data_IF_404931085652
#
_entry.id   IF_404931085652
#
_cell.length_a   1.000
_cell.length_b   1.000
_cell.length_c   1.000
_cell.angle_alpha   90.00
_cell.angle_beta   90.00
_cell.angle_gamma   90.00
#
_symmetry.space_group_name_H-M   'P 1'
#
loop_
_entity.id
_entity.type
_entity.pdbx_description
1 polymer ?
#
# COMPACT_ATOMS: atom_id res chain seq x y z
N UNK A 1 26.91 1.45 1.97
CA UNK A 1 27.81 2.53 2.62
C UNK A 1 28.57 1.65 4.01
N UNK A 2 27.99 0.83 4.12
CA UNK A 2 29.38 0.58 5.52
C UNK A 2 30.73 0.07 4.91
N UNK A 3 30.25 -0.36 3.53
CA UNK A 3 31.93 -0.42 2.77
C UNK A 3 32.54 0.25 2.29
N UNK A 4 32.21 1.79 2.51
CA UNK A 4 32.94 3.00 1.81
C UNK A 4 32.41 3.57 0.37
N UNK A 5 31.16 2.82 0.34
CA UNK A 5 30.54 3.16 -0.85
C UNK A 5 29.30 3.80 -0.36
N UNK A 6 28.96 5.29 -0.59
CA UNK A 6 28.04 6.31 -0.48
C UNK A 6 28.69 7.93 -0.34
N UNK A 7 27.52 8.84 0.35
CA UNK A 7 28.16 10.36 0.65
C UNK A 7 28.91 10.33 1.37
N UNK A 8 30.02 10.77 0.84
CA UNK A 8 30.67 10.93 1.26
C UNK A 8 31.12 12.33 2.76
N UNK A 9 30.32 13.01 2.98
CA UNK A 9 29.59 13.42 4.54
C UNK A 9 29.02 12.84 5.28
N UNK A 10 27.84 11.88 4.83
CA UNK A 10 27.45 10.49 5.81
C UNK A 10 28.42 9.68 6.22
N UNK A 11 29.15 9.06 5.31
CA UNK A 11 30.70 8.04 5.46
C UNK A 11 31.37 8.62 6.78
N UNK A 12 31.87 10.04 6.85
CA UNK A 12 32.95 10.75 7.41
C UNK A 12 31.99 10.90 8.86
N UNK A 13 30.74 11.56 8.88
CA UNK A 13 29.95 11.47 10.35
C UNK A 13 30.15 9.98 10.91
N UNK A 14 30.35 8.75 10.53
CA UNK A 14 30.25 7.27 10.99
C UNK A 14 31.29 6.85 11.28
N UNK A 15 32.60 7.94 10.66
CA UNK A 15 33.97 7.31 10.72
C UNK A 15 34.52 6.37 10.05
N UNK A 16 33.57 6.23 8.57
CA UNK A 16 33.89 5.28 7.69
C UNK A 16 34.96 5.78 6.39
N UNK A 17 36.12 5.03 6.01
CA UNK A 17 36.09 5.75 4.70
C UNK A 17 36.00 5.87 3.55
N UNK A 18 35.79 6.55 2.94
CA UNK A 18 34.97 6.65 1.70
C UNK A 18 36.16 6.04 1.32
N UNK A 19 35.61 4.77 -0.20
CA UNK A 19 36.04 4.17 -1.57
C UNK A 19 35.58 4.79 -2.08
N UNK A 20 34.17 4.98 -2.27
CA UNK A 20 33.94 5.65 -3.58
C UNK A 20 32.40 6.99 -2.71
N UNK A 21 32.75 8.37 -3.50
CA UNK A 21 31.70 8.80 -2.92
C UNK A 21 30.35 8.99 -3.98
N UNK A 22 29.36 8.74 -3.72
CA UNK A 22 28.16 8.44 -4.18
C UNK A 22 27.04 9.15 -3.28
N UNK A 23 26.81 9.87 -3.64
CA UNK A 23 25.60 11.02 -3.00
C UNK A 23 24.18 10.06 -3.40
N UNK A 24 23.79 9.74 -4.22
CA UNK A 24 22.60 8.50 -4.13
C UNK A 24 22.47 7.33 -3.64
N UNK A 25 23.41 6.69 -2.46
CA UNK A 25 23.18 5.58 -1.97
C UNK A 25 22.38 5.48 -0.59
N UNK A 26 21.50 4.64 -0.56
CA UNK A 26 20.16 5.21 0.49
C UNK A 26 19.71 6.58 -0.25
N UNK A 27 19.55 7.09 -1.17
CA UNK A 27 18.38 8.32 -1.51
C UNK A 27 17.49 7.76 -2.60
N UNK A 28 16.54 8.68 -2.77
CA UNK A 28 15.31 8.06 -3.35
C UNK A 28 14.72 6.65 -3.06
N UNK A 29 13.97 6.33 -1.42
CA UNK A 29 13.50 5.74 -1.30
C UNK A 29 11.58 5.80 -1.52
N UNK A 30 11.34 4.84 -2.71
CA UNK A 30 10.09 5.09 -3.20
C UNK A 30 9.44 4.28 -2.27
N UNK A 31 8.15 4.07 -1.96
CA UNK A 31 6.85 2.76 -1.58
C UNK A 31 5.41 3.54 -1.95
N UNK A 32 4.76 2.84 -1.80
CA UNK A 32 3.14 2.58 -1.75
C UNK A 32 2.74 3.08 -0.92
N UNK A 33 2.53 4.69 -0.14
CA UNK A 33 1.42 4.37 0.66
C UNK A 33 -0.24 3.81 0.73
N UNK A 34 -0.36 3.15 1.70
CA UNK A 34 -1.70 2.46 1.57
C UNK A 34 -2.72 3.08 2.68
N UNK A 35 -3.63 2.90 2.80
CA UNK A 35 -4.91 2.97 3.81
C UNK A 35 -5.73 1.85 4.17
N UNK A 36 -5.74 0.71 4.24
CA UNK A 36 -6.28 -0.07 4.64
C UNK A 36 -7.87 0.29 5.21
N UNK A 37 -9.11 -0.89 5.25
CA UNK A 37 -10.16 -0.64 5.59
C UNK A 37 -10.88 -1.67 6.01
N UNK A 38 -12.03 -1.85 6.78
CA UNK A 38 -12.36 -3.20 6.70
C UNK A 38 -13.88 -2.92 6.89
N UNK A 39 -14.27 -3.48 6.49
CA UNK A 39 -15.91 -3.75 6.16
C UNK A 39 -16.95 -4.96 6.87
N UNK A 40 -17.41 -4.98 8.04
CA UNK A 40 -18.40 -6.14 8.31
C UNK A 40 -18.88 -6.63 7.21
N UNK A 41 -18.92 -8.32 6.81
CA UNK A 41 -19.60 -8.44 5.79
C UNK A 41 -20.82 -9.60 6.40
N UNK A 42 -21.83 -10.22 5.57
CA UNK A 42 -22.52 -11.12 5.80
C UNK A 42 -21.59 -12.34 6.36
N UNK A 43 -22.12 -13.34 7.16
CA UNK A 43 -21.75 -14.66 7.44
C UNK A 43 -21.48 -15.61 6.66
N UNK A 44 -20.06 -16.13 6.33
CA UNK A 44 -19.72 -17.03 5.04
C UNK A 44 -19.43 -16.27 3.81
N UNK A 45 -19.20 -14.87 3.69
CA UNK A 45 -18.88 -14.05 2.87
C UNK A 45 -16.85 -13.48 3.38
N UNK A 46 -16.56 -14.34 4.02
CA UNK A 46 -15.20 -13.94 4.68
C UNK A 46 -14.42 -15.55 5.47
N UNK A 47 -13.51 -15.38 5.63
CA UNK A 47 -12.70 -17.07 5.88
C UNK A 47 -12.28 -16.78 7.49
N UNK A 48 -12.60 -15.81 8.58
CA UNK A 48 -12.41 -15.56 9.71
C UNK A 48 -12.29 -16.69 10.26
N UNK A 49 -13.71 -17.49 10.07
CA UNK A 49 -14.23 -18.75 11.03
C UNK A 49 -13.58 -20.11 10.30
N UNK A 50 -12.76 -19.80 9.29
CA UNK A 50 -11.86 -21.10 8.58
C UNK A 50 -10.29 -21.15 9.18
N UNK A 51 -9.81 -19.89 9.28
CA UNK A 51 -8.27 -19.16 9.39
C UNK A 51 -8.35 -18.67 10.71
N UNK A 52 -8.92 -17.41 11.05
CA UNK A 52 -8.31 -16.93 12.27
C UNK A 52 -8.79 -17.30 13.44
N UNK A 53 -10.10 -17.96 13.58
CA UNK A 53 -10.84 -18.12 14.74
C UNK A 53 -10.50 -19.25 14.95
N UNK A 54 -9.83 -19.55 16.25
CA UNK A 54 -9.28 -21.12 16.86
C UNK A 54 -10.33 -22.00 17.24
N UNK A 55 -10.05 -23.08 16.80
CA UNK A 55 -11.38 -24.37 17.54
C UNK A 55 -12.79 -24.41 16.99
N UNK A 56 -12.78 -23.43 15.92
CA UNK A 56 -14.56 -23.86 15.38
C UNK A 56 -14.00 -24.75 13.93
N UNK A 57 -15.64 -25.33 14.49
CA UNK A 57 -15.46 -26.83 13.42
C UNK A 57 -14.88 -26.50 12.48
N UNK A 58 -14.89 -25.39 11.72
CA UNK A 58 -14.36 -25.24 10.09
C UNK A 58 -13.04 -24.89 10.14
N UNK A 59 -12.23 -24.24 11.09
CA UNK A 59 -10.95 -24.04 11.33
C UNK A 59 -10.31 -25.12 11.43
N UNK A 60 -10.91 -26.58 12.57
CA UNK A 60 -10.01 -27.90 12.80
C UNK A 60 -10.41 -28.08 11.32
N UNK A 61 -11.05 -28.34 10.56
CA UNK A 61 -11.37 -29.16 9.57
C UNK A 61 -10.42 -28.92 8.10
N UNK A 62 -9.90 -27.44 8.44
CA UNK A 62 -9.24 -26.72 7.30
C UNK A 62 -7.83 -27.13 7.41
N UNK A 63 -7.18 -26.92 8.74
CA UNK A 63 -6.28 -27.60 9.49
C UNK A 63 -5.70 -29.16 9.24
N UNK A 64 -7.07 -30.07 9.69
CA UNK A 64 -6.90 -31.74 9.03
C UNK A 64 -6.60 -31.97 7.45
N UNK A 65 -7.30 -30.90 6.77
CA UNK A 65 -7.13 -31.39 5.33
C UNK A 65 -5.96 -31.00 4.73
N UNK A 66 -5.23 -29.65 5.39
CA UNK A 66 -4.08 -29.51 5.02
C UNK A 66 -2.95 -29.86 5.51
N UNK A 67 -3.37 -31.10 7.05
CA UNK A 67 -2.01 -31.58 6.96
C UNK A 67 -2.05 -32.89 6.55
N UNK A 68 -3.29 -33.47 6.28
CA UNK A 68 -3.35 -34.87 5.21
C UNK A 68 -2.85 -34.67 3.82
N UNK A 69 -3.14 -33.34 2.86
CA UNK A 69 -2.55 -33.71 1.56
C UNK A 69 -2.18 -32.55 1.31
N UNK A 70 -2.36 -31.65 1.94
CA UNK A 70 -1.77 -29.77 1.99
C UNK A 70 -2.95 -29.11 0.49
N UNK A 71 -3.91 -29.73 1.03
CA UNK A 71 -5.27 -29.06 0.33
C UNK A 71 -6.76 -28.06 1.16
N UNK A 72 -7.47 -27.55 0.57
CA UNK A 72 -8.14 -26.51 1.14
C UNK A 72 -8.09 -25.67 1.65
N UNK A 73 -8.08 -24.29 2.51
CA UNK A 73 -8.32 -23.06 2.23
C UNK A 73 -6.90 -22.54 2.93
N UNK A 74 -6.29 -23.23 3.63
CA UNK A 74 -4.87 -22.92 4.60
C UNK A 74 -3.92 -22.85 3.13
N UNK A 75 -4.01 -23.59 2.11
CA UNK A 75 -2.89 -23.01 1.28
C UNK A 75 -2.89 -21.84 0.52
N UNK A 76 -4.16 -21.26 0.42
CA UNK A 76 -5.24 -19.93 -0.30
C UNK A 76 -3.68 -18.84 0.64
N UNK A 77 -3.53 -17.99 -0.41
CA UNK A 77 -2.59 -16.61 -0.57
C UNK A 77 -3.79 -15.46 0.00
N UNK A 78 -4.96 -16.02 0.44
CA UNK A 78 -6.24 -15.27 0.27
C UNK A 78 -6.39 -13.64 0.12
N UNK A 79 -5.64 -13.80 -1.65
CA UNK A 79 -5.93 -12.34 -2.29
C UNK A 79 -6.64 -13.30 -4.00
N UNK A 80 -7.38 -13.15 -4.58
CA UNK A 80 -7.93 -14.04 -5.25
C UNK A 80 -8.78 -12.85 -6.55
N UNK A 81 -9.11 -11.78 -6.21
CA UNK A 81 -9.54 -10.85 -7.20
C UNK A 81 -8.83 -9.53 -6.74
N UNK A 82 -8.11 -8.54 -7.78
CA UNK A 82 -7.37 -7.58 -7.38
C UNK A 82 -8.07 -6.29 -8.60
N UNK A 83 -8.15 -5.32 -8.04
CA UNK A 83 -8.67 -4.27 -8.73
C UNK A 83 -7.92 -3.30 -9.22
N UNK A 84 -7.74 -2.22 -10.86
CA UNK A 84 -6.87 -1.48 -11.10
C UNK A 84 -7.33 -0.36 -11.45
N UNK A 85 -7.74 0.31 -11.24
CA UNK A 85 -8.80 1.43 -11.30
C UNK A 85 -8.09 3.08 -11.34
N UNK A 86 -8.70 3.70 -12.32
CA UNK A 86 -8.41 5.18 -12.54
C UNK A 86 -10.05 5.66 -11.71
N UNK A 87 -9.49 6.80 -11.09
CA UNK A 87 -10.56 7.41 -10.81
C UNK A 87 -10.67 8.64 -10.97
N UNK A 88 -10.29 9.45 -11.87
CA UNK A 88 -10.20 10.81 -12.65
C UNK A 88 -11.97 11.45 -12.71
N UNK A 89 -12.74 10.63 -12.37
CA UNK A 89 -13.87 11.58 -12.04
C UNK A 89 -13.85 11.94 -10.61
N UNK A 90 -13.59 11.30 -9.39
CA UNK A 90 -13.11 11.52 -7.99
C UNK A 90 -12.17 12.68 -8.42
N UNK A 91 -10.91 12.78 -8.92
CA UNK A 91 -10.18 13.80 -8.43
C UNK A 91 -10.44 14.86 -9.09
N UNK A 92 -11.20 15.10 -10.10
CA UNK A 92 -11.78 16.30 -10.91
C UNK A 92 -13.11 16.77 -10.15
N UNK A 93 -13.41 15.87 -8.90
CA UNK A 93 -14.14 17.04 -8.18
C UNK A 93 -13.16 18.16 -6.92
N UNK A 94 -11.76 17.47 -6.82
CA UNK A 94 -10.91 18.60 -5.67
C UNK A 94 -10.43 19.39 -6.60
N UNK A 95 -10.57 21.14 -5.90
CA UNK A 95 -9.78 22.20 -6.67
C UNK A 95 -8.23 22.09 -6.88
N UNK A 96 -7.76 21.27 -5.92
CA UNK A 96 -6.34 21.22 -5.95
C UNK A 96 -6.21 20.27 -6.76
N UNK A 97 -6.37 19.01 -7.03
CA UNK A 97 -6.01 18.42 -8.27
C UNK A 97 -6.06 19.19 -9.49
N UNK A 98 -7.11 19.49 -9.80
CA UNK A 98 -7.93 20.29 -10.88
C UNK A 98 -6.94 21.45 -11.29
N UNK A 99 -6.63 22.34 -10.20
CA UNK A 99 -5.11 23.41 -10.24
C UNK A 99 -3.70 22.25 -10.72
N UNK A 100 -3.26 21.75 -9.72
CA UNK A 100 -2.22 20.50 -10.37
C UNK A 100 -2.34 20.16 -11.56
N UNK A 101 -3.49 19.42 -12.49
CA UNK A 101 -3.21 18.89 -13.63
C UNK A 101 -3.43 20.09 -14.79
N UNK A 102 -4.15 20.97 -14.63
CA UNK A 102 -3.84 22.47 -15.38
C UNK A 102 -2.39 23.00 -15.34
N UNK A 103 -1.67 22.78 -14.26
CA UNK A 103 -0.35 23.53 -13.98
C UNK A 103 0.56 22.30 -15.03
N UNK A 104 -0.13 20.53 -15.08
CA UNK A 104 0.85 19.89 -16.24
C UNK A 104 0.33 19.72 -17.13
N UNK A 105 0.19 20.78 -17.95
CA UNK A 105 -0.89 20.19 -19.54
C UNK A 105 -1.68 19.93 -19.93
N UNK A 106 -2.52 19.99 -18.36
CA UNK A 106 -3.86 19.30 -18.68
C UNK A 106 -3.91 17.79 -18.48
N UNK A 107 -2.20 17.27 -18.74
CA UNK A 107 -2.58 15.78 -18.08
C UNK A 107 -2.26 15.94 -16.35
N UNK A 108 -2.91 14.57 -16.13
CA UNK A 108 -3.22 13.99 -14.93
C UNK A 108 -1.75 13.64 -14.25
N UNK A 109 -1.61 14.69 -13.05
CA UNK A 109 -0.47 14.53 -12.77
C UNK A 109 -0.01 13.04 -11.82
N UNK A 110 -0.69 12.22 -11.18
CA UNK A 110 -0.33 11.03 -10.77
C UNK A 110 0.45 9.99 -12.03
N UNK A 111 -0.75 10.05 -13.43
CA UNK A 111 -0.66 9.24 -14.18
C UNK A 111 -0.52 9.77 -15.63
N UNK A 112 0.38 9.96 -15.50
CA UNK A 112 0.36 11.57 -16.99
C UNK A 112 -0.04 10.34 -18.46
N UNK A 113 0.00 9.09 -18.78
CA UNK A 113 0.45 8.13 -19.48
C UNK A 113 -0.86 6.98 -19.73
N UNK A 114 -1.99 7.31 -18.56
CA UNK A 114 -3.55 6.60 -18.73
C UNK A 114 -3.16 5.65 -17.27
N UNK A 115 -2.09 5.21 -16.85
CA UNK A 115 -2.07 4.15 -15.88
C UNK A 115 -2.95 4.35 -14.67
N UNK A 116 -2.90 2.98 -13.79
CA UNK A 116 -4.32 2.81 -12.93
C UNK A 116 -3.59 3.71 -11.84
N UNK A 117 -4.72 4.41 -10.83
CA UNK A 117 -3.93 5.16 -10.04
C UNK A 117 -4.09 4.00 -8.53
N UNK A 118 -4.74 2.75 -8.47
CA UNK A 118 -4.64 2.38 -6.98
C UNK A 118 -4.65 0.58 -7.53
N UNK A 119 -4.39 -0.16 -6.38
CA UNK A 119 -4.43 -1.55 -6.18
C UNK A 119 -5.57 -1.92 -5.32
N UNK A 120 -6.74 -2.42 -5.30
CA UNK A 120 -7.43 -3.17 -4.56
C UNK A 120 -7.46 -4.54 -3.78
N UNK A 121 -7.74 -4.88 -2.57
CA UNK A 121 -7.49 -5.86 -2.62
C UNK A 121 -8.38 -6.59 -1.75
N UNK A 122 -9.45 -8.05 -1.71
CA UNK A 122 -10.68 -8.35 -1.42
C UNK A 122 -10.65 -8.93 0.05
N UNK A 123 -9.62 -9.13 0.88
CA UNK A 123 -9.35 -9.91 1.66
C UNK A 123 -9.39 -9.36 3.13
N UNK A 124 -8.76 -7.81 2.82
CA UNK A 124 -8.75 -6.84 4.23
C UNK A 124 -8.62 -5.17 2.84
N UNK A 125 -9.66 -4.73 2.83
CA UNK A 125 -9.81 -3.54 1.64
C UNK A 125 -8.50 -2.53 1.50
N UNK A 126 -7.37 -3.11 0.98
CA UNK A 126 -6.16 -2.02 1.03
C UNK A 126 -6.51 -0.80 -0.08
N UNK A 127 -6.44 0.42 0.14
CA UNK A 127 -6.37 1.28 -1.03
C UNK A 127 -4.82 1.75 -1.04
N UNK A 128 -4.48 0.79 -2.00
CA UNK A 128 -2.98 1.44 -1.92
C UNK A 128 -2.65 2.57 -3.61
N UNK A 129 -2.00 3.34 -2.75
CA UNK A 129 -1.83 4.09 -3.94
C UNK A 129 -0.36 4.23 -4.58
N UNK A 130 -0.49 3.13 -5.90
CA UNK A 130 0.34 3.25 -6.83
C UNK A 130 1.00 4.16 -7.61
N UNK A 131 0.99 5.44 -7.93
CA UNK A 131 1.17 6.28 -8.37
C UNK A 131 1.49 7.60 -7.57
N UNK A 132 2.14 7.46 -6.18
CA UNK A 132 2.35 8.83 -5.75
C UNK A 132 3.50 9.69 -5.95
N UNK A 133 2.81 10.96 -5.71
CA UNK A 133 3.95 12.26 -6.60
C UNK A 133 4.69 12.98 -5.30
N UNK A 134 4.85 12.04 -4.19
CA UNK A 134 5.39 12.62 -3.14
C UNK A 134 7.29 12.55 -3.45
N UNK A 135 7.79 13.35 -2.75
CA UNK A 135 9.29 13.41 -3.09
C UNK A 135 9.60 12.00 -2.20
N UNK A 136 10.76 11.46 -3.16
CA UNK A 136 11.39 10.43 -2.17
C UNK A 136 11.74 10.22 -0.86
N UNK A 137 12.08 9.43 -0.21
CA UNK A 137 12.36 9.27 1.39
C UNK A 137 13.90 8.58 0.81
N UNK A 138 14.33 8.11 2.39
CA UNK A 138 15.85 7.45 2.45
C UNK A 138 15.98 6.82 3.62
N UNK A 139 17.03 5.85 3.29
CA UNK A 139 18.12 5.14 4.00
C UNK A 139 18.97 5.73 4.49
N UNK A 140 19.53 6.60 5.98
CA UNK A 140 20.82 6.32 6.32
C UNK A 140 21.09 6.01 7.78
N UNK A 141 22.81 6.33 7.78
CA UNK A 141 23.29 5.28 8.82
C UNK A 141 22.71 5.72 9.97
N UNK A 142 22.72 4.27 10.98
CA UNK A 142 22.45 4.71 12.42
C UNK A 142 23.92 4.68 13.48
N UNK A 143 24.46 3.68 12.87
CA UNK A 143 26.10 3.87 13.00
C UNK A 143 26.86 3.20 11.84
N UNK A 144 28.00 2.96 12.36
CA UNK A 144 29.15 1.45 11.86
C UNK A 144 28.44 0.08 12.00
N UNK A 145 27.70 0.20 12.99
CA UNK A 145 27.65 -0.86 13.48
C UNK A 145 27.12 -2.19 12.42
N UNK A 146 27.30 -3.05 11.96
CA UNK A 146 26.72 -3.97 11.16
C UNK A 146 25.45 -4.47 11.56
N UNK A 147 25.35 -4.43 12.81
CA UNK A 147 24.08 -5.52 13.48
C UNK A 147 22.80 -4.16 13.92
N UNK A 148 23.33 -2.57 13.85
CA UNK A 148 22.16 -2.15 13.93
C UNK A 148 21.33 -1.60 12.66
N UNK A 149 20.32 -1.55 12.50
CA UNK A 149 19.33 -1.36 11.58
C UNK A 149 19.39 0.29 11.21
N UNK A 150 19.59 0.55 9.64
CA UNK A 150 19.71 1.86 9.37
C UNK A 150 18.33 2.71 10.30
N UNK A 151 18.37 4.13 9.88
CA UNK A 151 17.41 5.10 9.73
C UNK A 151 16.63 4.61 8.24
N UNK A 152 15.05 4.40 8.58
CA UNK A 152 14.32 4.76 7.00
C UNK A 152 13.34 5.82 7.59
N UNK A 153 13.15 6.29 6.60
CA UNK A 153 12.14 7.55 6.57
C UNK A 153 11.41 7.17 5.16
N UNK A 154 10.19 7.37 5.20
CA UNK A 154 9.55 6.57 3.53
C UNK A 154 8.88 8.06 3.34
N UNK A 155 9.24 9.04 3.63
CA UNK A 155 8.42 10.09 3.39
C UNK A 155 7.00 10.26 2.86
N UNK A 156 6.30 9.17 3.15
CA UNK A 156 4.89 9.31 2.80
C UNK A 156 4.12 10.89 3.03
N UNK A 157 3.24 11.10 1.96
CA UNK A 157 2.33 12.42 1.82
C UNK A 157 3.31 13.75 2.30
N UNK A 158 4.46 13.59 1.52
CA UNK A 158 5.10 14.60 1.39
C UNK A 158 4.30 16.04 0.33
N UNK A 159 3.43 15.51 -0.42
CA UNK A 159 2.89 16.40 -1.30
C UNK A 159 0.76 16.08 -1.05
N UNK A 160 0.76 17.04 -0.66
CA UNK A 160 -0.87 16.96 -0.59
C UNK A 160 -1.88 16.19 -1.30
N UNK A 161 -1.16 16.60 -2.95
CA UNK A 161 -2.10 15.69 -3.63
C UNK A 161 -2.19 14.14 -3.56
N UNK A 162 -0.87 13.31 -2.72
CA UNK A 162 -1.50 11.88 -2.55
C UNK A 162 -2.13 11.39 -1.35
N UNK A 163 -2.52 12.58 -0.87
CA UNK A 163 -3.49 12.86 0.75
C UNK A 163 -5.04 12.54 -0.03
N UNK A 164 -4.68 13.77 -1.56
CA UNK A 164 -6.06 13.91 -2.02
C UNK A 164 -6.08 12.50 -2.83
N UNK A 165 -5.37 12.27 -3.31
CA UNK A 165 -5.66 10.51 -3.87
C UNK A 165 -6.36 9.49 -3.30
N UNK A 166 -5.74 9.54 -2.30
CA UNK A 166 -6.06 8.37 -1.50
C UNK A 166 -7.27 8.54 -0.60
N UNK A 167 -7.58 9.52 -0.23
CA UNK A 167 -9.44 10.21 -0.06
C UNK A 167 -10.06 9.45 -1.00
N UNK A 168 -9.96 10.26 -2.29
CA UNK A 168 -10.73 9.77 -3.48
C UNK A 168 -10.97 8.26 -3.51
N UNK A 169 -9.43 7.45 -3.25
CA UNK A 169 -9.58 6.33 -4.15
C UNK A 169 -10.64 5.35 -2.60
N UNK A 170 -10.17 5.78 -1.86
CA UNK A 170 -11.10 5.09 -0.63
C UNK A 170 -12.92 4.98 -0.64
N UNK A 171 -12.79 6.58 -0.97
CA UNK A 171 -14.49 7.23 -1.28
C UNK A 171 -14.78 6.08 -2.70
N UNK A 172 -13.87 6.37 -3.65
CA UNK A 172 -13.95 5.25 -4.79
C UNK A 172 -14.29 3.70 -4.67
N UNK A 173 -14.05 2.85 -3.49
CA UNK A 173 -14.13 1.46 -3.44
C UNK A 173 -15.04 1.36 -2.28
N UNK A 174 -15.52 2.73 -1.15
CA UNK A 174 -16.78 2.96 -0.89
C UNK A 174 -18.17 2.76 -1.95
N UNK A 175 -18.04 3.17 -2.97
CA UNK A 175 -19.30 3.30 -3.84
C UNK A 175 -18.96 1.91 -3.92
N UNK A 176 -17.90 1.23 -4.92
CA UNK A 176 -17.71 0.24 -5.26
C UNK A 176 -18.83 -0.79 -4.57
N UNK A 177 -18.47 -1.08 -3.22
CA UNK A 177 -19.06 -1.94 -2.10
C UNK A 177 -20.17 -2.01 -2.32
N UNK A 178 -20.42 -0.64 -1.33
CA UNK A 178 -22.04 0.22 -0.52
C UNK A 178 -22.83 0.04 -1.40
N UNK A 179 -22.47 0.31 -2.93
CA UNK A 179 -23.55 0.96 -3.84
C UNK A 179 -23.31 0.28 -5.15
N UNK A 180 -22.65 -0.86 -5.56
CA UNK A 180 -22.07 -1.60 -6.74
C UNK A 180 -23.38 -3.44 -6.47
N UNK A 181 -24.00 -3.38 -7.21
CA UNK A 181 -24.94 -4.77 -7.67
C UNK A 181 -24.45 -5.90 -6.64
N UNK A 182 -25.15 -6.73 -5.78
CA UNK A 182 -24.59 -8.27 -5.49
C UNK A 182 -23.61 -7.94 -3.97
N UNK A 183 -22.58 -6.95 -4.31
CA UNK A 183 -21.77 -6.40 -3.13
C UNK A 183 -22.63 -5.93 -1.93
N UNK A 184 -22.93 -4.86 -2.51
CA UNK A 184 -24.14 -3.99 -1.31
C UNK A 184 -24.77 -4.92 -0.50
N UNK A 185 -26.06 -5.96 -0.67
CA UNK A 185 -26.34 -6.60 0.13
C UNK A 185 -25.70 -7.75 1.23
N UNK A 186 -24.37 -7.73 0.77
CA UNK A 186 -23.37 -8.39 1.63
C UNK A 186 -22.70 -7.38 2.59
N UNK A 187 -22.88 -6.48 2.47
CA UNK A 187 -22.26 -5.64 3.43
C UNK A 187 -23.30 -5.24 4.92
N UNK A 188 -23.00 -5.55 6.01
CA UNK A 188 -23.31 -5.40 7.51
C UNK A 188 -22.97 -4.18 7.85
N UNK A 189 -21.86 -3.52 7.80
CA UNK A 189 -21.84 -1.94 7.94
C UNK A 189 -19.97 -2.16 8.32
N UNK A 190 -19.49 -1.13 8.69
CA UNK A 190 -18.10 -0.98 9.04
C UNK A 190 -17.96 -1.58 10.04
N UNK A 191 -16.56 -2.34 9.88
CA UNK A 191 -15.79 -2.79 11.10
C UNK A 191 -15.31 -2.18 12.39
N UNK A 192 -15.00 -2.07 13.18
CA UNK A 192 -14.47 -1.06 14.40
C UNK A 192 -13.31 -1.34 13.85
#
# INVERSE_FOLDING_TARGET
MLSGIGSSAELKKHGIPVVVDNPHVGQHLLDHPGVPFVLRVKDGFGMDDYILRKGTPHNNQAIQVYQTNHSGPLGSGFLEIVGFPRIDKYLENDPLYRQAKASNRNKDPFCPYGQPHFELDFICLFVDLVRPVSDPGEVTLNSADPLQQPNINLNYFNNDLDIIALREGIRFTYDVLKNGPGFKDIVKGEYP
#
